data_IF_320000924143
#
_entry.id   IF_320000924143
#
_cell.length_a   1.000
_cell.length_b   1.000
_cell.length_c   1.000
_cell.angle_alpha   90.00
_cell.angle_beta   90.00
_cell.angle_gamma   90.00
#
_symmetry.space_group_name_H-M   'P 1'
#
loop_
_entity.id
_entity.type
_entity.pdbx_description
1 polymer ?
#
# COMPACT_ATOMS: atom_id res chain seq x y z
N UNK A 1 10.15 1.31 26.11
CA UNK A 1 10.86 1.88 26.88
C UNK A 1 11.76 0.14 27.73
N UNK A 2 13.06 0.03 27.88
CA UNK A 2 14.25 -1.12 28.30
C UNK A 2 14.73 -0.72 29.52
N UNK A 3 15.02 0.87 29.43
CA UNK A 3 15.19 1.01 30.76
C UNK A 3 15.03 2.74 31.01
N UNK A 4 15.68 3.37 32.55
CA UNK A 4 14.90 4.73 32.91
C UNK A 4 13.90 4.39 33.31
N UNK A 5 13.21 5.89 34.35
CA UNK A 5 12.43 5.89 34.87
C UNK A 5 11.03 5.18 34.61
N UNK A 6 11.19 5.84 33.00
CA UNK A 6 9.91 5.20 32.02
C UNK A 6 10.11 3.85 31.45
N UNK A 7 10.96 3.08 32.04
CA UNK A 7 10.94 1.45 31.70
C UNK A 7 9.66 1.02 31.95
N UNK A 8 8.92 -0.11 30.80
CA UNK A 8 8.00 -1.00 30.33
C UNK A 8 6.65 -0.11 30.18
N UNK A 9 7.01 1.29 29.92
CA UNK A 9 5.91 1.85 28.92
C UNK A 9 6.01 1.94 27.37
N UNK A 10 4.18 1.70 26.74
CA UNK A 10 4.63 0.84 25.65
C UNK A 10 4.04 2.28 24.68
N UNK A 11 4.55 2.29 23.86
CA UNK A 11 3.78 3.75 22.77
C UNK A 11 3.64 3.58 21.40
N UNK A 12 2.59 3.44 20.73
CA UNK A 12 2.03 3.59 19.73
C UNK A 12 2.44 4.44 18.82
N UNK A 13 3.02 4.34 18.07
CA UNK A 13 3.31 5.63 16.73
C UNK A 13 2.72 5.04 15.28
N UNK A 14 1.89 5.60 14.86
CA UNK A 14 1.34 5.86 13.82
C UNK A 14 1.62 7.27 13.02
N UNK A 15 2.34 7.71 12.12
CA UNK A 15 1.98 8.90 11.59
C UNK A 15 2.28 10.50 11.98
N UNK A 16 0.45 10.78 12.23
CA UNK A 16 0.63 11.81 13.17
C UNK A 16 0.38 11.64 14.72
N UNK A 17 0.29 10.30 14.54
CA UNK A 17 -0.45 9.97 16.02
C UNK A 17 0.76 9.23 16.57
N UNK A 18 0.88 9.94 18.10
CA UNK A 18 1.72 9.34 19.46
C UNK A 18 1.21 8.98 20.47
N UNK A 19 0.44 7.70 20.52
CA UNK A 19 -0.55 7.31 21.70
C UNK A 19 0.25 6.92 22.77
N UNK A 20 0.38 6.94 23.96
CA UNK A 20 0.78 5.88 25.42
C UNK A 20 -0.18 4.80 25.92
N UNK A 21 0.00 3.72 25.81
CA UNK A 21 -0.81 2.65 27.00
C UNK A 21 -0.12 2.60 28.32
N UNK A 22 -0.75 3.55 29.00
CA UNK A 22 -0.03 3.20 30.54
C UNK A 22 -0.98 4.81 31.58
N UNK A 23 -1.00 4.75 32.90
CA UNK A 23 -2.05 4.83 33.74
C UNK A 23 -1.23 6.16 34.10
N UNK A 24 -0.18 6.77 33.19
CA UNK A 24 0.35 8.47 33.51
C UNK A 24 0.39 8.86 31.83
N UNK A 25 -0.60 9.73 31.58
CA UNK A 25 -0.87 10.30 30.59
C UNK A 25 0.19 11.18 30.42
N UNK A 26 0.88 12.28 31.13
CA UNK A 26 2.23 13.00 31.43
C UNK A 26 3.10 12.67 31.60
N UNK A 27 3.48 11.30 31.83
CA UNK A 27 4.78 10.52 31.60
C UNK A 27 6.19 11.04 30.81
N UNK A 28 5.59 11.50 29.80
CA UNK A 28 7.03 11.72 28.85
C UNK A 28 7.21 13.64 28.64
N UNK A 29 8.17 14.38 29.16
CA UNK A 29 8.41 15.70 28.49
C UNK A 29 8.03 15.57 27.22
N UNK A 30 8.00 16.78 26.38
CA UNK A 30 7.38 17.20 24.91
C UNK A 30 9.19 16.68 24.34
N UNK A 31 10.04 16.99 24.74
CA UNK A 31 11.50 17.01 24.45
C UNK A 31 11.31 15.39 24.30
N UNK A 32 11.38 14.23 25.29
CA UNK A 32 11.15 12.69 25.20
C UNK A 32 10.57 12.23 23.81
N UNK A 33 9.03 12.79 23.52
CA UNK A 33 8.49 12.39 22.53
C UNK A 33 8.81 12.61 21.35
N UNK A 34 9.68 14.06 21.33
CA UNK A 34 10.12 13.80 19.59
C UNK A 34 11.50 13.18 19.81
N UNK A 35 12.39 12.47 20.25
CA UNK A 35 13.09 11.47 20.20
C UNK A 35 12.97 10.33 20.38
N UNK A 36 11.97 9.94 20.75
CA UNK A 36 11.00 8.67 20.32
C UNK A 36 10.47 8.62 18.96
N UNK A 37 9.95 9.61 18.91
CA UNK A 37 9.43 9.84 17.08
C UNK A 37 10.27 9.70 16.09
N UNK A 38 11.11 10.18 16.46
CA UNK A 38 12.73 10.52 15.59
C UNK A 38 13.51 9.31 15.55
N UNK A 39 13.59 8.65 16.90
CA UNK A 39 14.11 7.20 16.71
C UNK A 39 13.03 5.79 16.01
N UNK A 40 11.79 6.15 16.18
CA UNK A 40 10.79 5.29 15.19
C UNK A 40 10.88 5.70 14.32
N UNK A 41 10.72 6.84 13.43
CA UNK A 41 10.81 7.07 11.96
C UNK A 41 12.46 6.57 11.29
N UNK A 42 13.43 6.34 12.08
CA UNK A 42 14.41 6.05 11.63
C UNK A 42 15.02 4.37 11.25
N UNK A 43 13.59 3.80 12.61
CA UNK A 43 14.00 2.11 12.24
C UNK A 43 13.68 1.80 11.26
N UNK A 44 14.66 0.84 10.84
CA UNK A 44 14.46 -0.27 9.74
C UNK A 44 13.84 -1.61 9.69
N UNK A 45 13.24 -2.10 10.60
CA UNK A 45 12.49 -2.65 11.40
C UNK A 45 12.36 -2.64 12.78
N UNK A 46 11.85 -4.21 13.20
CA UNK A 46 11.85 -4.50 14.58
C UNK A 46 13.20 -4.43 15.24
N UNK A 47 13.25 -4.25 16.42
CA UNK A 47 14.64 -4.15 16.97
C UNK A 47 14.73 -3.23 18.20
N UNK A 48 16.13 -3.10 18.81
CA UNK A 48 16.32 -2.88 20.39
C UNK A 48 17.51 -1.00 19.02
N UNK A 49 17.26 -0.11 19.62
CA UNK A 49 17.51 1.22 19.06
C UNK A 49 18.04 1.90 20.56
N UNK A 50 18.96 3.14 20.16
CA UNK A 50 19.00 4.18 21.18
C UNK A 50 18.45 5.36 20.50
N UNK A 51 17.57 5.93 21.99
CA UNK A 51 16.90 7.36 21.78
C UNK A 51 17.03 8.11 22.74
N UNK A 52 18.24 8.65 22.16
CA UNK A 52 19.49 8.95 23.50
C UNK A 52 20.03 8.73 24.09
N UNK A 53 19.77 9.09 25.61
CA UNK A 53 19.82 8.20 26.27
C UNK A 53 19.65 6.52 27.00
N UNK A 54 18.42 5.97 26.36
CA UNK A 54 17.37 5.33 26.43
C UNK A 54 17.61 4.51 25.35
N UNK A 55 17.38 3.02 26.20
CA UNK A 55 16.88 1.89 25.01
C UNK A 55 15.58 1.63 25.11
N UNK A 56 15.25 1.47 23.39
CA UNK A 56 13.94 1.33 23.26
C UNK A 56 13.68 -0.18 22.52
N UNK A 57 12.86 -0.80 22.96
CA UNK A 57 12.36 -1.75 21.48
C UNK A 57 11.42 -1.31 20.86
N UNK A 58 11.84 -1.31 19.39
CA UNK A 58 10.98 -0.68 18.58
C UNK A 58 10.42 -1.70 17.54
N UNK A 59 9.07 -2.47 17.58
CA UNK A 59 7.89 -3.23 16.96
C UNK A 59 7.66 -2.55 15.57
N UNK A 60 7.68 -2.69 14.67
CA UNK A 60 7.19 -2.28 13.31
C UNK A 60 6.10 -3.13 12.18
N UNK A 61 4.70 -2.90 12.43
CA UNK A 61 3.69 -3.01 11.94
C UNK A 61 3.74 -2.39 10.98
N UNK A 62 4.03 -3.04 9.56
CA UNK A 62 2.85 -2.43 8.64
C UNK A 62 1.86 -2.96 7.73
N UNK A 63 1.18 -2.25 7.46
CA UNK A 63 0.11 -2.77 6.97
C UNK A 63 0.08 -3.28 5.70
N UNK A 64 -1.17 -4.30 5.62
CA UNK A 64 -0.55 -5.82 4.51
C UNK A 64 -0.64 -4.89 3.11
N UNK A 65 0.06 -5.28 2.49
CA UNK A 65 0.40 -4.71 1.34
C UNK A 65 -0.82 -4.80 0.28
N UNK A 66 -0.98 -3.89 -0.63
CA UNK A 66 -2.44 -3.96 -1.43
C UNK A 66 -2.23 -4.69 -2.98
N UNK A 67 -2.94 -5.24 -3.11
CA UNK A 67 -2.45 -5.60 -4.40
C UNK A 67 -3.76 -5.40 -5.05
N UNK A 68 -3.76 -4.72 -6.03
CA UNK A 68 -4.83 -3.34 -7.02
C UNK A 68 -5.13 -4.23 -8.37
N UNK A 69 -5.55 -5.27 -8.71
CA UNK A 69 -5.85 -5.83 -9.34
C UNK A 69 -6.62 -5.50 -10.99
N UNK A 70 -6.36 -4.25 -12.06
CA UNK A 70 -6.81 -3.38 -13.10
C UNK A 70 -7.51 -4.63 -14.40
N UNK A 71 -8.95 -5.09 -14.13
CA UNK A 71 -9.15 -6.01 -15.24
C UNK A 71 -9.62 -7.37 -14.82
N UNK A 72 -11.00 -7.30 -14.84
CA UNK A 72 -11.74 -8.58 -13.56
C UNK A 72 -11.72 -10.31 -14.78
N UNK A 73 -10.25 -10.14 -15.70
CA UNK A 73 -10.38 -11.42 -17.00
C UNK A 73 -10.12 -12.63 -15.99
N UNK A 74 -9.70 -13.73 -17.12
CA UNK A 74 -9.20 -15.18 -16.65
C UNK A 74 -7.94 -15.32 -15.63
N UNK A 75 -7.10 -14.26 -16.30
CA UNK A 75 -5.45 -13.95 -16.01
C UNK A 75 -5.29 -13.20 -13.65
N UNK A 76 -6.30 -12.72 -13.82
CA UNK A 76 -6.83 -11.97 -12.71
C UNK A 76 -6.99 -12.73 -11.16
N UNK A 77 -8.17 -13.60 -11.81
CA UNK A 77 -8.24 -14.53 -10.68
C UNK A 77 -7.20 -15.57 -10.14
N UNK A 78 -6.25 -16.26 -10.96
CA UNK A 78 -5.17 -16.93 -9.76
C UNK A 78 -4.26 -16.02 -9.46
N UNK A 79 -3.92 -14.16 -9.85
CA UNK A 79 -3.11 -13.33 -9.54
C UNK A 79 -4.17 -13.14 -7.88
N UNK A 80 -5.29 -12.79 -7.73
CA UNK A 80 -5.78 -12.68 -6.53
C UNK A 80 -5.93 -14.22 -5.65
N UNK A 81 -5.95 -15.04 -5.96
CA UNK A 81 -6.01 -16.08 -5.66
C UNK A 81 -4.30 -16.44 -4.65
N UNK A 82 -3.22 -16.19 -5.30
CA UNK A 82 -1.86 -16.15 -5.50
C UNK A 82 -1.46 -14.82 -4.38
N UNK A 83 -2.54 -13.53 -4.40
CA UNK A 83 -2.07 -12.39 -3.67
C UNK A 83 -3.04 -12.62 -2.27
N UNK A 84 -4.06 -13.97 -2.07
CA UNK A 84 -4.43 -13.92 -0.86
C UNK A 84 -3.69 -14.82 0.00
N UNK A 85 -3.13 -16.02 -0.61
CA UNK A 85 -2.29 -16.87 -0.03
C UNK A 85 -0.58 -15.90 0.56
N UNK A 86 -0.78 -14.75 -0.21
CA UNK A 86 0.84 -13.80 -0.06
C UNK A 86 0.42 -13.11 1.28
N UNK A 87 -0.58 -12.96 1.83
CA UNK A 87 -1.31 -11.86 2.69
C UNK A 87 -1.70 -10.60 2.50
N UNK A 88 -1.61 -10.52 0.55
CA UNK A 88 -2.35 -8.96 0.41
C UNK A 88 -3.86 -8.53 0.72
N UNK A 89 -3.98 -7.09 0.53
CA UNK A 89 -5.49 -6.93 0.51
C UNK A 89 -5.30 -6.89 -0.39
N UNK A 90 -6.54 -7.09 -1.12
CA UNK A 90 -6.76 -7.46 -2.86
C UNK A 90 -8.13 -6.36 -3.13
N UNK A 91 -7.77 -5.65 -3.97
CA UNK A 91 -8.88 -4.96 -4.92
C UNK A 91 -8.43 -5.20 -5.99
N UNK A 92 -10.17 -5.48 -6.77
CA UNK A 92 -10.44 -5.71 -8.18
C UNK A 92 -11.11 -4.97 -8.96
N UNK A 93 -10.97 -4.40 -10.03
CA UNK A 93 -11.82 -3.33 -10.26
C UNK A 93 -11.69 -3.44 -12.01
N UNK A 94 -12.78 -3.77 -12.51
CA UNK A 94 -13.50 -3.83 -14.03
C UNK A 94 -14.77 -2.67 -14.83
N UNK A 95 -14.37 -2.67 -15.72
CA UNK A 95 -15.10 -1.71 -16.25
C UNK A 95 -16.95 -2.44 -16.70
N UNK A 96 -16.67 -3.44 -16.25
CA UNK A 96 -17.97 -4.60 -16.50
C UNK A 96 -18.55 -5.46 -15.27
N UNK A 97 -19.21 -4.85 -14.80
CA UNK A 97 -19.61 -5.71 -13.25
C UNK A 97 -20.05 -7.10 -12.98
N UNK A 98 -20.20 -7.50 -14.47
CA UNK A 98 -20.20 -9.33 -14.23
C UNK A 98 -18.73 -10.39 -14.26
N UNK A 99 -17.87 -8.81 -14.26
CA UNK A 99 -16.22 -9.49 -14.00
C UNK A 99 -15.37 -8.85 -12.49
N UNK A 100 -16.78 -8.31 -11.73
CA UNK A 100 -15.72 -8.36 -10.76
C UNK A 100 -16.56 -9.06 -9.34
N UNK A 101 -17.48 -10.06 -9.96
CA UNK A 101 -18.51 -10.20 -8.55
C UNK A 101 -17.81 -11.45 -7.63
N UNK A 102 -18.61 -11.94 -6.35
CA UNK A 102 -17.84 -12.29 -5.77
C UNK A 102 -17.62 -13.57 -5.88
N UNK A 103 -18.03 -14.30 -7.09
CA UNK A 103 -18.17 -15.79 -7.59
C UNK A 103 -16.75 -16.02 -8.12
N UNK A 104 -16.38 -14.62 -9.02
CA UNK A 104 -15.61 -14.59 -9.86
C UNK A 104 -14.54 -14.66 -8.98
N UNK A 105 -14.49 -13.72 -7.52
CA UNK A 105 -13.44 -12.99 -6.83
C UNK A 105 -13.57 -13.29 -5.18
N UNK A 106 -14.24 -14.48 -4.89
CA UNK A 106 -14.17 -14.70 -3.43
C UNK A 106 -13.23 -14.13 -2.39
N UNK A 107 -11.76 -14.10 -3.21
CA UNK A 107 -10.80 -14.06 -2.48
C UNK A 107 -10.15 -12.02 -2.16
N UNK A 108 -11.24 -11.68 -3.02
CA UNK A 108 -11.07 -10.21 -2.59
C UNK A 108 -11.87 -9.24 -2.35
N UNK A 109 -11.04 -8.68 -1.17
CA UNK A 109 -11.82 -7.72 -0.31
C UNK A 109 -12.77 -6.57 -0.70
N UNK A 110 -11.94 -6.16 -2.10
CA UNK A 110 -12.99 -5.16 -2.45
C UNK A 110 -12.64 -5.33 -3.71
N UNK A 111 -14.34 -4.93 -4.46
CA UNK A 111 -14.25 -5.26 -5.79
C UNK A 111 -15.50 -3.97 -6.06
N UNK A 112 -14.74 -3.30 -7.28
CA UNK A 112 -15.44 -1.99 -7.87
C UNK A 112 -15.70 -2.73 -9.39
N UNK A 113 -16.55 -1.80 -9.53
CA UNK A 113 -17.19 -1.47 -10.87
C UNK A 113 -17.17 -0.04 -11.09
N UNK A 114 -16.69 0.26 -12.37
CA UNK A 114 -16.09 1.93 -12.90
C UNK A 114 -15.34 1.51 -14.27
N UNK A 115 -15.20 2.55 -15.05
CA UNK A 115 -14.30 3.29 -15.72
C UNK A 115 -13.00 3.68 -15.14
N UNK A 116 -11.85 2.76 -16.30
CA UNK A 116 -10.88 2.82 -15.77
C UNK A 116 -9.89 4.27 -15.95
N UNK A 117 -10.60 5.10 -16.54
CA UNK A 117 -10.14 6.67 -16.28
C UNK A 117 -10.87 7.30 -15.17
N UNK A 118 -11.69 6.42 -14.39
CA UNK A 118 -12.01 7.16 -13.17
C UNK A 118 -11.01 6.45 -11.94
N UNK A 119 -10.05 5.52 -12.06
CA UNK A 119 -9.34 4.99 -11.16
C UNK A 119 -8.91 5.64 -9.61
N UNK A 120 -8.22 6.97 -9.57
CA UNK A 120 -7.97 8.09 -8.55
C UNK A 120 -9.31 8.21 -8.12
N UNK A 121 -10.68 8.25 -8.52
CA UNK A 121 -11.59 8.94 -7.80
C UNK A 121 -12.12 7.56 -6.99
N UNK A 122 -12.09 6.36 -7.21
CA UNK A 122 -12.17 5.26 -6.55
C UNK A 122 -11.30 4.59 -5.92
N UNK A 123 -10.50 4.55 -6.18
CA UNK A 123 -9.04 3.63 -5.29
C UNK A 123 -8.34 4.91 -4.78
N UNK A 124 -8.13 4.84 -3.29
CA UNK A 124 -7.22 6.02 -2.75
C UNK A 124 -5.66 5.72 -3.03
N UNK A 125 -4.79 6.82 -2.99
CA UNK A 125 -3.81 6.36 -2.80
C UNK A 125 -2.87 5.25 -1.68
N UNK A 126 -1.62 4.64 -1.77
CA UNK A 126 -1.61 3.85 -1.10
C UNK A 126 0.27 4.01 -1.42
N UNK A 127 0.92 3.91 -0.42
CA UNK A 127 3.03 3.78 -1.17
C UNK A 127 2.91 2.53 -1.06
N UNK A 128 2.18 1.33 -0.39
CA UNK A 128 2.39 -0.12 -0.37
C UNK A 128 1.44 -0.58 -1.49
N UNK A 129 1.43 -0.18 -2.49
CA UNK A 129 0.51 -0.57 -3.64
C UNK A 129 0.73 -1.44 -4.71
N UNK A 130 0.28 -2.32 -4.97
CA UNK A 130 0.93 -3.40 -6.18
C UNK A 130 0.30 -3.29 -7.68
N UNK A 131 0.10 -2.46 -8.26
CA UNK A 131 -0.59 -2.46 -9.57
C UNK A 131 -0.86 -3.46 -10.35
N UNK A 132 -1.98 -4.48 -10.81
CA UNK A 132 -1.31 -5.25 -11.78
C UNK A 132 -1.81 -4.83 -13.15
N UNK A 133 -1.88 -4.09 -13.92
CA UNK A 133 -2.67 -4.02 -14.93
C UNK A 133 -3.16 -5.24 -16.28
N UNK A 134 -4.23 -5.94 -16.36
CA UNK A 134 -4.89 -7.08 -17.33
C UNK A 134 -6.07 -6.49 -17.58
N UNK A 135 -6.04 -5.41 -18.74
CA UNK A 135 -7.54 -4.75 -18.97
C UNK A 135 -7.36 -5.62 -20.29
N UNK A 136 -8.59 -5.54 -20.73
CA UNK A 136 -9.00 -5.75 -22.22
C UNK A 136 -8.93 -5.17 -23.05
N UNK A 137 -7.67 -4.87 -23.70
CA UNK A 137 -7.63 -3.63 -24.89
C UNK A 137 -6.49 -3.03 -24.33
N UNK A 138 -6.03 -1.40 -25.23
CA UNK A 138 -4.66 -0.95 -24.88
C UNK A 138 -5.57 0.27 -24.68
N UNK A 139 -6.89 0.87 -24.36
CA UNK A 139 -7.42 2.15 -23.99
C UNK A 139 -7.12 1.88 -22.70
N UNK A 140 -7.66 1.13 -21.67
CA UNK A 140 -7.72 0.88 -20.68
C UNK A 140 -6.68 1.03 -19.91
N UNK A 141 -5.39 -0.07 -20.31
CA UNK A 141 -4.39 0.20 -20.14
C UNK A 141 -3.32 1.41 -19.73
N UNK A 142 -3.71 2.37 -20.93
CA UNK A 142 -3.12 3.33 -21.18
C UNK A 142 -3.55 4.09 -19.60
N UNK A 143 -4.91 4.04 -20.37
CA UNK A 143 -5.70 4.91 -18.74
C UNK A 143 -5.19 4.60 -16.99
N UNK A 144 -5.12 3.40 -17.27
CA UNK A 144 -4.74 2.94 -15.90
C UNK A 144 -3.16 3.72 -15.46
N UNK A 145 -2.17 3.16 -16.41
CA UNK A 145 -1.04 3.49 -16.38
C UNK A 145 -0.65 5.16 -16.01
N UNK A 146 -1.40 6.19 -16.62
CA UNK A 146 -1.78 7.43 -16.95
C UNK A 146 -1.46 8.19 -15.02
N UNK A 147 -2.80 7.11 -14.85
CA UNK A 147 -3.23 7.48 -13.29
C UNK A 147 -2.27 6.91 -12.01
N UNK A 148 -1.85 5.26 -12.29
CA UNK A 148 -0.69 4.97 -11.42
C UNK A 148 0.62 5.75 -11.77
N UNK A 149 1.07 6.21 -12.53
CA UNK A 149 2.30 6.40 -12.39
C UNK A 149 2.36 8.42 -11.92
N UNK A 150 1.28 9.43 -11.24
CA UNK A 150 0.57 10.09 -11.16
C UNK A 150 0.75 9.94 -9.48
N UNK A 151 0.61 8.74 -9.05
CA UNK A 151 0.80 8.48 -7.70
C UNK A 151 1.83 7.53 -6.77
N UNK A 152 1.87 7.11 -5.69
CA UNK A 152 2.83 6.87 -5.07
C UNK A 152 2.41 5.18 -5.29
N UNK A 153 3.46 4.26 -4.91
CA UNK A 153 3.39 2.86 -5.75
C UNK A 153 4.04 2.21 -4.84
N UNK A 154 4.20 0.55 -4.42
CA UNK A 154 5.40 -0.19 -4.30
C UNK A 154 6.03 -0.66 -5.55
N UNK A 155 4.42 -1.33 -6.49
CA UNK A 155 4.87 -2.24 -8.04
C UNK A 155 4.00 -1.64 -8.93
N UNK A 156 4.36 -1.32 -10.14
CA UNK A 156 3.23 -1.39 -11.74
C UNK A 156 4.15 -2.22 -12.10
N UNK A 157 3.03 -3.48 -12.57
CA UNK A 157 3.10 -4.04 -13.70
C UNK A 157 1.73 -3.93 -14.53
N UNK A 158 2.52 -4.49 -16.12
CA UNK A 158 1.24 -4.10 -17.08
C UNK A 158 1.53 -5.40 -17.96
N UNK A 159 0.47 -6.52 -17.77
CA UNK A 159 0.42 -7.49 -19.21
C UNK A 159 0.33 -7.05 -20.14
N UNK A 160 1.04 -7.44 -21.33
CA UNK A 160 0.93 -7.07 -22.87
C UNK A 160 2.16 -7.48 -23.73
N UNK A 161 1.75 -7.73 -25.28
CA UNK A 161 3.18 -8.13 -26.14
C UNK A 161 3.81 -7.15 -25.93
N UNK A 162 4.99 -7.76 -26.47
CA UNK A 162 6.86 -6.59 -26.78
C UNK A 162 5.97 -5.52 -27.07
N UNK A 163 5.24 -5.48 -28.44
CA UNK A 163 4.93 -4.28 -28.93
C UNK A 163 3.69 -3.61 -28.16
N UNK A 164 2.58 -4.14 -27.60
CA UNK A 164 1.65 -3.43 -26.39
C UNK A 164 2.64 -2.66 -25.80
N UNK A 165 3.88 -3.09 -24.93
CA UNK A 165 4.60 -2.79 -23.87
C UNK A 165 5.27 -1.39 -24.62
N UNK A 166 6.09 -1.63 -25.67
CA UNK A 166 6.61 -0.50 -26.20
C UNK A 166 5.75 0.85 -26.50
N UNK A 167 4.42 0.52 -27.53
CA UNK A 167 3.95 1.60 -28.15
C UNK A 167 3.23 2.32 -26.76
N UNK A 168 2.75 1.38 -25.88
CA UNK A 168 2.29 2.43 -24.34
C UNK A 168 3.63 3.71 -23.96
N UNK A 169 4.85 2.99 -23.72
CA UNK A 169 5.59 3.58 -23.00
C UNK A 169 6.26 4.71 -23.97
N UNK A 170 5.75 4.59 -24.92
CA UNK A 170 6.35 5.75 -26.18
C UNK A 170 5.39 6.66 -26.11
N UNK A 171 4.34 6.71 -25.63
CA UNK A 171 2.99 7.32 -25.60
C UNK A 171 3.34 8.23 -24.62
N UNK A 172 3.51 7.32 -23.35
CA UNK A 172 3.64 8.10 -21.82
C UNK A 172 4.95 8.70 -21.74
N UNK A 173 6.41 8.22 -22.78
CA UNK A 173 7.48 9.55 -22.72
C UNK A 173 6.97 10.65 -23.22
N UNK A 174 5.75 10.51 -24.48
CA UNK A 174 5.59 11.46 -25.17
C UNK A 174 4.89 12.92 -24.67
N UNK A 175 3.55 12.35 -23.26
CA UNK A 175 3.24 12.88 -22.55
C UNK A 175 4.20 13.43 -21.15
N UNK A 176 5.30 12.93 -21.20
CA UNK A 176 6.17 13.69 -20.07
C UNK A 176 6.08 12.80 -18.87
N UNK A 177 5.73 11.53 -19.12
CA UNK A 177 5.97 10.46 -17.74
C UNK A 177 7.63 9.67 -17.71
#
# INVERSE_FOLDING_TARGET
>A
LLNGENAGLKYLAEEDCFECSGTSENALLQNEKTILKNAVSQAAGTGVMKAGEQEIFVETYEKNPRLIILGGGHVSQPVAEIGRLLGFHITVMDDRADFVTKERFPEADERITGDFETLSEKIPSYQNAYYVVVTRGHMGDSACARQILKRPFAYFGMIGSKTKVRITREKLLAEGF
#
